data_IF_463968856691
#
_entry.id   IF_463968856691
#
_cell.length_a   1.000
_cell.length_b   1.000
_cell.length_c   1.000
_cell.angle_alpha   90.00
_cell.angle_beta   90.00
_cell.angle_gamma   90.00
#
_symmetry.space_group_name_H-M   'P 1'
#
loop_
_entity.id
_entity.type
_entity.pdbx_description
1 polymer ?
#
# COMPACT_ATOMS: atom_id res chain seq x y z
N UNK A 1 15.58 6.54 -5.01
CA UNK A 1 16.84 5.88 -6.63
C UNK A 1 15.73 4.74 -7.48
N UNK A 2 15.77 5.15 -8.40
CA UNK A 2 15.00 4.55 -9.66
C UNK A 2 16.08 3.25 -9.53
N UNK A 3 15.64 2.16 -10.03
CA UNK A 3 16.63 1.50 -10.66
C UNK A 3 17.34 1.55 -11.82
N UNK A 4 18.64 1.10 -12.20
CA UNK A 4 19.18 1.60 -12.95
C UNK A 4 18.67 0.94 -14.38
N UNK A 5 18.57 1.71 -15.48
CA UNK A 5 18.16 1.22 -16.65
C UNK A 5 18.20 -0.23 -17.07
N UNK A 6 19.99 -1.07 -16.83
CA UNK A 6 20.36 -2.57 -16.82
C UNK A 6 19.03 -3.44 -16.06
N UNK A 7 18.62 -3.16 -15.27
CA UNK A 7 17.84 -3.64 -14.16
C UNK A 7 16.39 -3.90 -14.51
N UNK A 8 15.69 -2.64 -15.05
CA UNK A 8 14.33 -2.65 -16.24
C UNK A 8 14.81 -3.84 -16.77
N UNK A 9 15.71 -3.94 -17.74
CA UNK A 9 15.61 -5.24 -18.66
C UNK A 9 16.06 -6.27 -18.08
N UNK A 10 16.50 -6.45 -17.51
CA UNK A 10 17.16 -7.76 -16.80
C UNK A 10 15.47 -8.38 -15.93
N UNK A 11 14.46 -7.31 -15.71
CA UNK A 11 13.63 -7.53 -15.06
C UNK A 11 12.20 -8.41 -15.99
N UNK A 12 12.60 -7.55 -16.66
CA UNK A 12 11.65 -7.84 -18.10
C UNK A 12 11.71 -9.01 -18.70
N UNK A 13 13.21 -9.69 -18.99
CA UNK A 13 13.85 -10.15 -19.38
C UNK A 13 13.33 -11.95 -19.06
N UNK A 14 13.55 -11.73 -17.50
CA UNK A 14 13.69 -13.07 -16.07
C UNK A 14 11.87 -13.16 -16.52
N UNK A 15 10.95 -12.00 -16.63
CA UNK A 15 9.33 -12.37 -16.04
C UNK A 15 8.79 -12.58 -17.55
N UNK A 16 9.08 -12.60 -18.75
CA UNK A 16 8.66 -12.10 -19.75
C UNK A 16 9.28 -13.28 -20.87
N UNK A 17 10.75 -13.32 -20.91
CA UNK A 17 11.66 -14.12 -22.22
C UNK A 17 12.34 -12.87 -22.96
N UNK A 18 11.34 -11.93 -22.67
CA UNK A 18 12.16 -10.29 -23.60
C UNK A 18 12.38 -9.48 -22.73
N UNK A 19 13.27 -8.56 -22.85
CA UNK A 19 14.02 -7.54 -22.42
C UNK A 19 13.28 -6.12 -23.00
N UNK A 20 12.30 -6.19 -23.76
CA UNK A 20 12.15 -4.93 -23.79
C UNK A 20 12.60 -3.77 -24.19
N UNK A 21 13.59 -4.18 -24.85
CA UNK A 21 14.93 -2.61 -24.41
C UNK A 21 14.49 -1.69 -25.32
N UNK A 22 13.42 -1.98 -26.66
CA UNK A 22 13.17 -0.20 -27.25
C UNK A 22 12.26 0.36 -26.41
N UNK A 23 11.40 -0.34 -25.74
CA UNK A 23 10.21 0.43 -24.84
C UNK A 23 11.01 0.91 -23.89
N UNK A 24 11.92 0.35 -22.84
CA UNK A 24 12.45 0.96 -21.83
C UNK A 24 13.63 2.35 -22.52
N UNK A 25 13.89 1.80 -23.70
CA UNK A 25 14.87 3.07 -24.54
C UNK A 25 13.82 4.48 -24.46
N UNK A 26 12.60 4.35 -24.93
CA UNK A 26 11.73 5.32 -24.91
C UNK A 26 11.35 5.44 -23.52
N UNK A 27 11.43 5.10 -22.31
CA UNK A 27 10.73 5.60 -21.42
C UNK A 27 12.20 6.29 -20.71
N UNK A 28 13.11 5.56 -20.70
CA UNK A 28 14.08 6.73 -19.96
C UNK A 28 15.00 6.93 -19.94
N UNK A 29 15.58 7.01 -21.69
CA UNK A 29 17.03 7.60 -22.08
C UNK A 29 16.55 8.76 -22.77
N UNK A 30 15.34 9.46 -22.77
CA UNK A 30 15.18 10.83 -23.17
C UNK A 30 14.83 12.12 -22.21
N UNK A 31 15.97 12.61 -21.28
CA UNK A 31 15.72 13.59 -20.17
C UNK A 31 14.58 13.98 -20.26
N UNK A 32 14.43 15.34 -21.78
CA UNK A 32 12.86 16.23 -21.65
C UNK A 32 11.32 15.51 -21.96
N UNK A 33 11.69 13.81 -22.01
CA UNK A 33 10.34 13.44 -22.05
C UNK A 33 9.89 11.74 -21.02
N UNK A 34 10.86 12.01 -20.21
CA UNK A 34 11.07 10.89 -18.83
C UNK A 34 10.00 11.06 -18.22
N UNK A 35 10.06 12.41 -17.56
CA UNK A 35 8.61 12.34 -17.07
C UNK A 35 7.11 12.50 -16.95
N UNK A 36 7.25 13.24 -18.62
CA UNK A 36 5.82 12.80 -18.88
C UNK A 36 5.47 11.27 -19.08
N UNK A 37 6.57 10.74 -19.74
CA UNK A 37 6.28 9.08 -20.25
C UNK A 37 6.12 8.54 -18.99
N UNK A 38 6.54 8.67 -17.57
CA UNK A 38 6.03 7.90 -16.10
C UNK A 38 4.27 9.11 -15.06
N UNK A 39 4.50 9.99 -16.43
CA UNK A 39 3.09 10.70 -15.16
C UNK A 39 1.53 10.20 -15.81
N UNK A 40 1.20 9.81 -14.50
CA UNK A 40 0.33 9.30 -14.58
C UNK A 40 -1.26 9.64 -15.31
N UNK A 41 -1.31 11.30 -15.36
CA UNK A 41 -1.96 11.81 -15.94
C UNK A 41 -1.96 11.63 -17.35
N UNK A 42 -0.72 11.25 -18.30
CA UNK A 42 -0.79 10.85 -19.52
C UNK A 42 -0.55 9.49 -19.91
N UNK A 43 -1.09 8.51 -19.02
CA UNK A 43 -1.15 6.92 -19.02
C UNK A 43 -1.45 6.81 -20.11
N UNK A 44 -2.81 7.19 -20.15
CA UNK A 44 -3.45 6.84 -21.68
C UNK A 44 -3.08 7.15 -22.86
N UNK A 45 -2.72 8.42 -22.96
CA UNK A 45 -2.07 8.69 -24.47
C UNK A 45 -0.72 7.70 -24.53
N UNK A 46 -0.10 7.82 -23.48
CA UNK A 46 1.55 6.98 -23.42
C UNK A 46 0.67 5.26 -23.51
N UNK A 47 -0.08 4.77 -23.16
CA UNK A 47 -0.25 3.56 -23.71
C UNK A 47 -0.74 3.30 -24.66
N UNK A 48 -1.79 4.14 -25.67
CA UNK A 48 -1.98 4.46 -27.13
C UNK A 48 -0.40 4.30 -27.94
N UNK A 49 0.18 5.25 -27.69
CA UNK A 49 1.32 5.12 -28.13
C UNK A 49 2.24 4.06 -27.98
N UNK A 50 2.15 3.12 -26.98
CA UNK A 50 2.91 1.76 -26.50
C UNK A 50 2.10 1.02 -27.75
N UNK A 51 1.18 0.69 -27.26
CA UNK A 51 0.01 -0.36 -28.45
C UNK A 51 0.17 -0.26 -29.46
N UNK A 52 0.39 1.13 -30.52
CA UNK A 52 0.26 1.02 -31.87
C UNK A 52 1.96 0.95 -32.22
N UNK A 53 2.98 1.20 -31.58
CA UNK A 53 4.83 1.41 -31.64
C UNK A 53 4.71 0.10 -31.63
N UNK A 54 4.35 -1.05 -30.43
CA UNK A 54 5.06 -2.40 -30.01
C UNK A 54 4.29 -3.38 -29.78
N UNK A 55 2.40 -3.37 -29.86
CA UNK A 55 1.13 -4.64 -29.55
C UNK A 55 1.16 -4.56 -28.60
N UNK A 56 0.73 -4.95 -27.88
CA UNK A 56 -0.40 -5.66 -26.77
C UNK A 56 0.56 -6.22 -25.72
N UNK A 57 1.27 -7.08 -25.98
CA UNK A 57 2.12 -7.39 -25.13
C UNK A 57 2.94 -6.39 -24.30
N UNK A 58 4.02 -5.49 -25.00
CA UNK A 58 4.29 -4.27 -24.77
C UNK A 58 3.73 -3.14 -23.47
N UNK A 59 2.41 -3.10 -24.16
CA UNK A 59 1.40 -2.16 -22.99
C UNK A 59 1.57 -3.37 -21.32
N UNK A 60 1.41 -3.92 -21.55
CA UNK A 60 2.03 -5.17 -20.00
C UNK A 60 2.83 -4.28 -19.69
N UNK A 61 4.05 -4.50 -20.20
CA UNK A 61 5.15 -4.00 -19.86
C UNK A 61 5.30 -2.88 -19.80
N UNK A 62 5.04 -1.59 -20.40
CA UNK A 62 4.84 -0.26 -19.91
C UNK A 62 4.14 -0.01 -18.43
N UNK A 63 3.05 -0.85 -18.76
CA UNK A 63 2.81 -0.44 -17.18
C UNK A 63 2.94 -1.13 -15.94
N UNK A 64 3.98 -2.35 -15.82
CA UNK A 64 4.62 -2.82 -14.89
C UNK A 64 5.96 -2.03 -14.82
N UNK A 65 7.10 -1.39 -15.38
CA UNK A 65 7.40 -0.41 -15.34
C UNK A 65 7.05 0.98 -14.72
N UNK A 66 6.60 1.41 -15.38
CA UNK A 66 6.13 2.57 -14.58
C UNK A 66 5.67 2.45 -12.81
N UNK A 67 4.69 1.06 -12.96
CA UNK A 67 4.47 0.55 -11.34
C UNK A 67 5.51 0.79 -10.42
N UNK A 68 6.62 -0.17 -10.83
CA UNK A 68 8.32 -0.11 -10.43
C UNK A 68 8.78 0.60 -10.02
N UNK A 69 8.86 1.51 -11.26
CA UNK A 69 9.53 3.20 -10.50
C UNK A 69 8.83 3.62 -9.34
N UNK A 70 6.97 4.25 -9.19
CA UNK A 70 6.14 4.44 -8.53
C UNK A 70 6.80 3.91 -7.40
N UNK A 71 6.65 2.56 -7.03
CA UNK A 71 7.17 1.70 -6.01
C UNK A 71 8.63 2.13 -5.55
N UNK A 72 9.38 2.06 -5.95
CA UNK A 72 11.07 2.84 -5.87
C UNK A 72 10.73 4.30 -5.31
N UNK A 73 10.42 4.69 -5.94
CA UNK A 73 10.38 6.20 -4.94
C UNK A 73 9.52 6.31 -4.14
N UNK A 74 8.81 5.56 -3.96
CA UNK A 74 7.63 5.89 -2.79
C UNK A 74 8.47 5.01 -1.43
N UNK A 75 9.23 4.12 -1.49
CA UNK A 75 10.37 3.38 -0.90
C UNK A 75 11.16 4.21 -0.51
N UNK A 76 12.12 4.77 -1.33
CA UNK A 76 12.89 5.38 -1.33
C UNK A 76 12.64 7.16 -0.33
N UNK A 77 11.13 7.30 -0.98
CA UNK A 77 10.49 8.60 0.53
C UNK A 77 10.55 8.05 1.64
N UNK A 78 10.12 6.54 2.22
CA UNK A 78 10.07 6.29 3.31
C UNK A 78 11.81 6.22 4.03
N UNK A 79 12.87 5.58 3.17
CA UNK A 79 14.02 5.49 3.49
C UNK A 79 14.66 7.04 4.24
N UNK A 80 14.52 8.08 3.14
CA UNK A 80 14.92 9.20 2.98
C UNK A 80 14.30 9.91 4.32
N UNK A 81 12.73 9.44 4.34
CA UNK A 81 12.65 9.97 5.87
C UNK A 81 12.89 9.93 6.62
N UNK A 82 13.61 8.57 7.23
CA UNK A 82 14.08 7.93 8.35
C UNK A 82 13.18 6.61 8.63
N UNK A 83 12.57 5.80 8.21
CA UNK A 83 11.72 5.19 8.82
C UNK A 83 13.05 3.95 8.33
N UNK A 84 12.71 2.99 9.74
CA UNK A 84 13.75 1.87 9.92
C UNK A 84 13.35 0.82 9.00
N UNK A 85 14.22 0.09 8.71
CA UNK A 85 14.25 -1.21 8.00
C UNK A 85 13.15 -1.99 7.72
N UNK A 86 12.66 -1.97 8.95
CA UNK A 86 11.56 -3.13 8.86
C UNK A 86 10.65 -2.50 9.15
N UNK A 87 10.05 -1.48 9.21
CA UNK A 87 8.95 -0.79 8.91
C UNK A 87 8.70 -0.55 7.57
N UNK A 88 10.02 -0.56 6.79
CA UNK A 88 9.75 -0.17 5.18
C UNK A 88 9.46 -1.75 4.55
N UNK A 89 10.25 -3.09 5.29
CA UNK A 89 9.89 -3.99 4.51
C UNK A 89 8.02 -4.45 5.17
N UNK A 90 7.85 -4.04 6.34
CA UNK A 90 6.64 -4.19 6.32
C UNK A 90 5.49 -3.55 5.62
N UNK A 91 5.89 -2.18 5.50
CA UNK A 91 4.75 -1.33 4.81
C UNK A 91 4.54 -2.24 3.04
N UNK A 92 5.70 -2.48 2.55
CA UNK A 92 5.98 -3.26 1.43
C UNK A 92 4.60 -4.75 1.31
N UNK A 93 5.16 -5.01 2.08
CA UNK A 93 4.44 -6.34 2.88
C UNK A 93 2.99 -6.04 2.60
N UNK A 94 2.39 -5.05 3.55
CA UNK A 94 0.99 -4.53 3.34
C UNK A 94 0.44 -4.04 1.96
N UNK A 95 1.26 -4.02 1.39
CA UNK A 95 0.76 -2.60 0.22
C UNK A 95 0.41 -4.01 -0.97
N UNK A 96 1.80 -5.30 -0.86
CA UNK A 96 1.68 -6.21 -1.61
C UNK A 96 -0.07 -6.81 -1.71
N UNK A 97 -0.10 -7.37 0.11
CA UNK A 97 -1.54 -7.97 0.42
C UNK A 97 -2.58 -7.35 0.17
N UNK A 98 -2.77 -5.81 0.25
CA UNK A 98 -3.66 -4.88 -0.07
C UNK A 98 -4.02 -5.05 -1.65
N UNK A 99 -2.89 -5.11 -2.17
CA UNK A 99 -3.35 -5.70 -3.56
C UNK A 99 -3.90 -7.10 -4.50
N UNK A 100 -3.35 -7.98 -3.92
CA UNK A 100 -4.05 -8.97 -3.67
C UNK A 100 -5.08 -9.06 -2.88
N UNK A 101 -5.52 -8.71 -1.72
CA UNK A 101 -7.32 -8.35 -1.60
C UNK A 101 -7.87 -7.37 -2.89
N UNK A 102 -7.07 -6.21 -3.52
CA UNK A 102 -8.29 -5.59 -3.94
C UNK A 102 -8.37 -6.40 -5.44
N UNK A 103 -7.50 -7.54 -5.99
CA UNK A 103 -7.65 -8.34 -7.01
C UNK A 103 -9.34 -9.04 -6.79
N UNK A 104 -9.52 -9.11 -5.71
CA UNK A 104 -10.46 -10.21 -5.28
C UNK A 104 -11.63 -9.71 -5.05
N UNK A 105 -11.65 -8.45 -4.82
CA UNK A 105 -12.95 -7.98 -4.42
C UNK A 105 -13.61 -7.60 -5.61
N UNK A 106 -15.20 -7.75 -5.45
CA UNK A 106 -15.94 -6.93 -7.06
C UNK A 106 -16.62 -5.42 -6.85
N UNK A 107 -16.00 -4.47 -5.88
CA UNK A 107 -16.29 -2.99 -5.56
C UNK A 107 -15.12 -2.61 -6.63
N UNK A 108 -15.10 -1.55 -7.09
CA UNK A 108 -14.19 -0.69 -7.65
C UNK A 108 -13.07 0.25 -6.25
N UNK A 109 -12.29 -0.34 -6.72
CA UNK A 109 -11.08 -0.36 -5.69
C UNK A 109 -9.70 1.22 -6.76
N UNK A 110 -9.25 2.16 -6.20
CA UNK A 110 -8.25 3.20 -6.67
C UNK A 110 -7.06 1.58 -6.02
N UNK A 111 -6.12 0.93 -6.98
CA UNK A 111 -4.88 0.38 -6.50
C UNK A 111 -4.42 1.33 -6.95
N UNK A 112 -3.93 2.46 -7.43
CA UNK A 112 -2.85 3.29 -7.56
C UNK A 112 -2.89 3.88 -5.49
N UNK A 113 -4.37 4.26 -5.14
CA UNK A 113 -3.90 5.10 -3.56
C UNK A 113 -3.82 3.78 -2.98
N UNK A 114 -4.24 2.79 -3.31
CA UNK A 114 -4.52 1.51 -2.31
C UNK A 114 -2.59 1.38 -2.32
N UNK A 115 -1.76 1.33 -3.29
CA UNK A 115 -0.52 0.74 -3.24
C UNK A 115 -0.05 1.78 -2.28
N UNK A 116 -0.31 2.94 -2.80
CA UNK A 116 0.62 4.15 -2.10
C UNK A 116 0.40 4.28 -0.57
N UNK A 117 -1.06 4.58 -0.60
CA UNK A 117 -1.84 4.11 1.07
C UNK A 117 -0.97 3.88 1.45
N UNK A 118 -0.81 1.73 1.54
CA UNK A 118 -0.54 0.78 1.97
C UNK A 118 1.34 0.85 2.36
N UNK A 119 1.65 1.84 1.59
CA UNK A 119 3.25 2.06 1.47
C UNK A 119 3.68 3.17 2.30
N UNK A 120 2.64 4.22 2.59
CA UNK A 120 3.01 5.29 3.46
C UNK A 120 2.20 5.61 4.83
N UNK A 121 1.20 3.99 5.24
CA UNK A 121 0.71 4.13 5.87
C UNK A 121 1.56 4.38 7.93
N UNK A 122 2.55 4.23 7.70
CA UNK A 122 3.25 3.52 8.46
C UNK A 122 4.35 5.07 8.49
N UNK A 123 4.22 5.73 8.12
CA UNK A 123 5.50 6.41 7.99
C UNK A 123 5.39 7.69 8.59
N UNK A 124 5.24 7.81 9.84
CA UNK A 124 5.26 7.91 10.90
C UNK A 124 6.01 7.63 12.35
N UNK A 125 6.36 6.02 11.92
CA UNK A 125 7.29 5.20 12.51
C UNK A 125 8.92 5.75 12.36
N UNK A 126 9.08 6.76 11.14
CA UNK A 126 10.40 7.10 11.21
C UNK A 126 10.52 8.74 12.40
N UNK A 127 9.94 8.33 13.13
CA UNK A 127 9.91 9.24 13.95
C UNK A 127 9.20 8.78 15.60
N UNK A 128 8.35 8.12 15.64
CA UNK A 128 8.16 7.22 16.77
C UNK A 128 7.04 6.19 16.60
N UNK A 129 7.31 5.08 17.48
CA UNK A 129 6.09 4.00 17.77
C UNK A 129 5.19 4.13 18.41
N UNK A 130 4.25 5.45 18.82
CA UNK A 130 3.77 5.69 20.07
C UNK A 130 2.24 5.49 18.99
N UNK A 131 1.06 6.05 20.07
CA UNK A 131 0.09 6.15 19.28
C UNK A 131 -0.28 7.21 18.28
N UNK A 132 0.85 8.18 18.59
CA UNK A 132 0.63 9.58 17.56
C UNK A 132 1.14 9.27 16.55
N UNK A 133 1.51 7.88 16.07
CA UNK A 133 2.41 8.03 14.75
C UNK A 133 1.69 8.27 13.76
N UNK A 134 0.42 8.07 13.75
CA UNK A 134 -0.75 8.37 12.58
C UNK A 134 -0.87 10.30 12.63
N UNK A 135 -0.59 10.64 13.31
CA UNK A 135 -0.39 11.83 12.99
C UNK A 135 0.40 12.52 12.90
N UNK A 136 1.39 11.69 13.39
CA UNK A 136 3.00 12.65 12.93
C UNK A 136 3.48 12.19 11.22
N UNK A 137 2.72 10.91 10.53
CA UNK A 137 2.57 10.48 9.67
C UNK A 137 2.00 11.23 8.74
N UNK A 138 1.01 11.75 8.85
CA UNK A 138 -0.01 12.18 8.10
C UNK A 138 0.32 13.71 7.68
N UNK A 139 1.08 14.53 9.22
CA UNK A 139 1.62 15.89 8.98
C UNK A 139 3.08 15.77 7.62
N UNK A 140 4.14 14.44 7.83
CA UNK A 140 5.19 14.37 7.56
C UNK A 140 4.61 14.03 5.76
N UNK A 141 3.36 13.14 5.68
CA UNK A 141 2.77 12.97 4.08
C UNK A 141 2.58 14.54 3.25
N UNK A 142 2.04 15.51 4.05
CA UNK A 142 1.95 16.81 3.89
C UNK A 142 3.15 17.49 3.02
N UNK A 143 4.34 17.47 4.47
CA UNK A 143 5.33 17.98 3.84
C UNK A 143 5.56 17.50 2.87
N UNK A 144 5.96 15.78 2.14
CA UNK A 144 5.98 15.56 1.13
C UNK A 144 5.23 15.62 0.04
N UNK A 145 4.16 16.33 0.02
CA UNK A 145 3.02 17.13 -0.80
C UNK A 145 2.64 15.43 -1.64
N UNK A 146 2.26 14.63 -0.85
CA UNK A 146 1.40 13.16 -0.82
C UNK A 146 -0.69 14.03 -1.24
N UNK A 147 -1.12 13.56 -1.80
CA UNK A 147 -1.85 13.58 -1.46
C UNK A 147 -3.00 13.31 -0.33
N UNK A 148 -4.20 14.04 -0.41
CA UNK A 148 -5.12 14.18 1.11
C UNK A 148 -5.20 12.55 1.44
N UNK A 149 -6.16 11.67 -0.10
CA UNK A 149 -6.26 10.46 0.31
C UNK A 149 -5.39 9.01 1.09
N UNK A 150 -3.93 10.03 0.38
CA UNK A 150 -2.91 9.03 0.75
C UNK A 150 -3.01 9.54 2.40
N UNK A 151 -2.99 10.71 2.87
CA UNK A 151 -2.93 11.45 4.36
C UNK A 151 -3.95 10.93 5.40
N UNK A 152 -5.40 10.85 4.65
CA UNK A 152 -5.97 10.19 5.28
C UNK A 152 -5.91 9.02 6.01
N UNK A 153 -5.63 8.12 5.05
CA UNK A 153 -5.47 6.75 5.58
C UNK A 153 -3.85 6.60 6.09
N UNK A 154 -2.86 7.10 6.40
CA UNK A 154 -2.57 7.42 7.45
C UNK A 154 -2.78 8.07 8.36
N UNK A 155 -3.74 9.12 8.47
CA UNK A 155 -4.10 9.40 9.72
C UNK A 155 -5.00 7.95 10.79
N UNK A 156 -5.91 7.87 9.73
CA UNK A 156 -6.71 6.78 10.13
C UNK A 156 -6.35 5.23 10.38
N UNK A 157 -5.48 4.49 10.16
CA UNK A 157 -4.81 3.51 10.28
C UNK A 157 -4.95 3.03 11.77
N UNK A 158 -4.87 3.59 12.74
CA UNK A 158 -4.40 3.24 14.51
C UNK A 158 -5.60 2.38 14.68
N UNK A 159 -5.19 1.35 15.48
CA UNK A 159 -6.23 0.29 15.84
C UNK A 159 -7.80 0.09 14.73
N UNK A 160 -7.29 0.41 13.67
CA UNK A 160 -8.85 0.35 12.57
C UNK A 160 -9.35 1.27 12.63
N UNK A 161 -9.20 2.80 13.08
CA UNK A 161 -10.11 3.62 12.88
C UNK A 161 -10.64 3.97 14.59
N UNK A 162 -10.47 4.96 14.82
CA UNK A 162 -10.88 5.87 16.21
C UNK A 162 -11.98 6.65 16.25
N UNK A 163 -12.87 6.19 16.91
CA UNK A 163 -13.76 7.75 17.32
C UNK A 163 -13.15 8.52 18.14
N UNK A 164 -14.01 9.87 17.89
CA UNK A 164 -13.48 11.28 18.94
C UNK A 164 -13.39 10.63 20.25
N UNK A 165 -14.06 9.65 20.83
CA UNK A 165 -14.43 9.60 22.07
C UNK A 165 -13.15 8.60 22.62
N UNK A 166 -12.69 7.47 21.81
CA UNK A 166 -11.56 6.69 21.90
C UNK A 166 -10.08 7.90 21.49
N UNK A 167 -10.31 8.32 20.82
CA UNK A 167 -8.98 9.69 20.53
C UNK A 167 -8.66 10.83 21.45
N UNK A 168 -9.55 10.95 22.23
CA UNK A 168 -9.90 11.90 23.63
C UNK A 168 -9.12 10.83 24.68
N UNK A 169 -9.69 9.90 25.13
CA UNK A 169 -8.83 8.62 26.02
C UNK A 169 -7.35 8.37 25.72
N UNK A 170 -7.28 8.27 24.40
CA UNK A 170 -5.47 8.31 23.98
C UNK A 170 -4.82 9.33 24.36
N UNK A 171 -5.09 10.42 24.32
CA UNK A 171 -4.36 11.84 24.43
C UNK A 171 -4.64 12.40 22.78
N UNK A 172 -4.36 11.56 21.50
CA UNK A 172 -4.80 12.07 20.58
C UNK A 172 -5.87 13.37 20.29
N UNK A 173 -5.32 13.85 19.03
CA UNK A 173 -6.55 14.99 18.89
C UNK A 173 -7.85 14.71 18.71
N UNK A 174 -8.94 15.67 19.27
CA UNK A 174 -9.86 14.76 19.11
C UNK A 174 -10.77 15.57 18.17
N UNK A 175 -10.52 14.02 16.77
CA UNK A 175 -11.86 14.10 15.75
C UNK A 175 -11.99 12.28 15.22
N UNK A 176 -12.85 12.24 14.36
CA UNK A 176 -13.02 11.13 13.49
C UNK A 176 -11.98 10.67 13.11
N UNK A 177 -11.98 9.30 13.52
CA UNK A 177 -10.72 9.02 12.40
C UNK A 177 -11.44 7.33 11.77
N UNK A 178 -12.82 7.46 11.87
CA UNK A 178 -13.34 5.87 11.15
C UNK A 178 -13.06 6.17 9.97
N UNK A 179 -13.28 4.65 8.89
CA UNK A 179 -12.74 4.24 7.59
C UNK A 179 -13.64 4.51 7.07
N UNK A 180 -13.75 5.35 6.23
CA UNK A 180 -15.11 5.80 4.82
C UNK A 180 -14.67 5.27 3.21
N UNK A 181 -13.65 4.94 3.16
CA UNK A 181 -13.45 4.61 1.56
C UNK A 181 -13.05 2.98 1.58
N UNK A 182 -12.98 2.07 0.66
CA UNK A 182 -12.88 0.48 0.49
C UNK A 182 -10.92 1.07 0.69
N UNK A 183 -10.38 1.71 0.30
CA UNK A 183 -9.11 1.79 0.05
C UNK A 183 -8.44 2.22 2.13
N UNK A 184 -9.24 2.80 2.41
CA UNK A 184 -8.74 2.62 3.66
C UNK A 184 -8.96 1.73 4.66
N UNK A 185 -9.90 0.94 4.02
CA UNK A 185 -10.40 -0.29 4.74
C UNK A 185 -9.53 -1.59 4.80
N UNK A 186 -9.19 -1.43 2.91
CA UNK A 186 -8.47 -2.37 2.65
C UNK A 186 -7.03 -2.47 3.14
N UNK A 187 -6.45 -1.10 3.06
CA UNK A 187 -5.09 -1.39 3.45
C UNK A 187 -4.97 -1.73 5.52
N UNK A 188 -6.26 -0.92 6.35
CA UNK A 188 -6.19 -1.11 7.22
C UNK A 188 -6.43 -2.91 7.76
N UNK A 189 -7.13 -3.70 6.78
CA UNK A 189 -7.19 -5.06 6.88
C UNK A 189 -6.38 -5.47 6.60
N UNK A 190 -5.48 -5.05 5.62
CA UNK A 190 -4.20 -5.85 4.71
C UNK A 190 -3.37 -5.76 6.03
N UNK A 191 -2.84 -4.86 6.49
CA UNK A 191 -2.18 -4.16 8.09
C UNK A 191 -1.92 -5.29 8.99
N UNK A 192 -3.36 -5.48 9.24
CA UNK A 192 -3.69 -6.79 10.22
C UNK A 192 -2.99 -8.03 10.38
N UNK A 193 -3.55 -8.83 8.89
CA UNK A 193 -3.57 -9.54 7.87
C UNK A 193 -1.63 -9.83 8.45
N UNK A 194 -1.16 -8.82 7.86
CA UNK A 194 0.54 -8.89 7.52
C UNK A 194 1.22 -8.96 9.11
N UNK A 195 0.96 -8.66 10.09
CA UNK A 195 1.01 -8.56 11.61
C UNK A 195 0.67 -9.83 12.00
N UNK A 196 -0.47 -10.74 11.61
CA UNK A 196 -0.81 -11.81 12.24
C UNK A 196 0.31 -12.65 11.53
N UNK A 197 0.30 -13.08 9.92
CA UNK A 197 1.23 -13.86 9.62
C UNK A 197 2.92 -13.53 9.51
N UNK A 198 3.24 -12.47 9.82
CA UNK A 198 4.46 -12.34 10.07
C UNK A 198 5.06 -12.53 11.68
N UNK A 199 4.20 -12.38 12.88
CA UNK A 199 4.69 -12.64 13.90
C UNK A 199 4.55 -14.03 14.47
N UNK A 200 4.23 -15.08 13.48
CA UNK A 200 4.42 -16.59 13.62
C UNK A 200 3.50 -16.99 14.55
N UNK A 201 2.01 -16.31 14.57
CA UNK A 201 1.26 -16.79 15.19
C UNK A 201 0.60 -18.40 14.22
N UNK A 202 0.52 -18.17 13.21
CA UNK A 202 -0.19 -18.98 12.35
C UNK A 202 1.45 -19.77 11.45
N UNK A 203 1.43 -21.23 11.67
CA UNK A 203 2.60 -21.72 11.42
C UNK A 203 3.30 -21.72 9.65
N UNK A 204 4.34 -21.51 9.50
CA UNK A 204 4.96 -21.16 8.34
C UNK A 204 4.19 -19.98 7.67
N UNK A 205 3.98 -18.98 8.31
CA UNK A 205 3.38 -17.88 7.97
C UNK A 205 2.34 -17.55 6.55
N UNK A 206 1.28 -19.08 6.78
CA UNK A 206 0.46 -19.01 6.06
C UNK A 206 -0.66 -18.17 5.79
N UNK A 207 -0.63 -17.48 5.34
CA UNK A 207 -1.69 -16.34 4.47
C UNK A 207 -3.28 -16.66 4.44
N UNK A 208 -3.43 -18.04 4.02
CA UNK A 208 -4.63 -18.11 3.76
C UNK A 208 -4.88 -18.83 5.10
N UNK A 209 -4.39 -19.41 5.71
CA UNK A 209 -5.19 -20.13 7.30
C UNK A 209 -4.67 -18.45 8.31
N UNK A 210 -3.97 -17.85 7.79
CA UNK A 210 -4.22 -16.32 8.42
C UNK A 210 -5.79 -16.09 8.43
N UNK A 211 -6.14 -15.93 6.93
CA UNK A 211 -7.51 -14.97 7.09
C UNK A 211 -8.77 -16.11 7.36
N UNK A 212 -8.36 -17.50 7.26
CA UNK A 212 -9.70 -18.30 7.76
C UNK A 212 -9.70 -18.15 9.20
N UNK A 213 -8.52 -18.30 10.06
CA UNK A 213 -8.47 -18.27 11.09
C UNK A 213 -8.34 -16.49 11.76
N UNK A 214 -8.59 -15.52 11.21
CA UNK A 214 -8.52 -14.49 11.31
C UNK A 214 -9.63 -14.03 12.85
N UNK A 215 -11.06 -13.99 12.79
CA UNK A 215 -11.88 -14.05 14.39
C UNK A 215 -11.19 -14.55 15.11
N UNK A 216 -10.96 -16.02 14.87
CA UNK A 216 -10.42 -17.03 16.35
C UNK A 216 -8.81 -15.91 16.88
N UNK A 217 -7.93 -15.61 16.05
CA UNK A 217 -6.99 -15.15 16.33
C UNK A 217 -7.15 -13.38 16.94
N UNK A 218 -7.73 -13.27 16.61
CA UNK A 218 -8.17 -11.50 17.28
C UNK A 218 -9.27 -11.59 18.37
N UNK A 219 -10.03 -12.76 18.62
CA UNK A 219 -10.74 -12.98 20.12
C UNK A 219 -9.50 -13.94 20.79
N UNK A 220 -8.56 -14.55 20.81
CA UNK A 220 -7.56 -15.07 21.58
C UNK A 220 -6.49 -13.84 21.79
N UNK A 221 -5.89 -13.37 21.09
CA UNK A 221 -4.67 -12.64 21.16
C UNK A 221 -4.83 -11.22 21.20
N UNK A 222 -4.66 -10.51 22.64
CA UNK A 222 -5.65 -9.80 23.02
C UNK A 222 -4.26 -8.46 22.20
N UNK A 223 -3.35 -8.74 21.56
CA UNK A 223 -1.97 -8.05 20.82
C UNK A 223 -2.85 -7.63 19.76
N UNK A 224 -4.04 -8.25 18.96
CA UNK A 224 -4.61 -8.11 18.05
C UNK A 224 -5.84 -7.61 17.91
N UNK A 225 -6.93 -8.10 18.84
CA UNK A 225 -8.00 -8.03 19.40
C UNK A 225 -8.14 -6.17 20.06
N UNK A 226 -7.06 -6.21 20.67
CA UNK A 226 -6.68 -4.93 22.17
C UNK A 226 -7.65 -4.69 22.79
N UNK A 227 -8.97 -4.17 22.59
CA UNK A 227 -9.94 -3.84 23.50
C UNK A 227 -11.43 -4.10 22.69
N UNK A 228 -12.26 -4.53 23.55
CA UNK A 228 -13.69 -5.00 22.71
C UNK A 228 -14.18 -3.93 21.82
N UNK A 229 -13.99 -2.44 21.56
CA UNK A 229 -14.51 -1.52 20.94
C UNK A 229 -13.68 -2.19 19.29
N UNK A 230 -12.04 -1.93 19.31
CA UNK A 230 -11.03 -2.14 18.34
C UNK A 230 -11.18 -3.36 17.88
N UNK A 231 -11.68 -4.69 18.52
CA UNK A 231 -11.67 -6.05 18.12
C UNK A 231 -13.46 -5.92 17.48
N UNK A 232 -14.22 -5.23 17.60
CA UNK A 232 -15.81 -5.13 16.72
C UNK A 232 -15.46 -4.80 16.05
N UNK A 233 -14.64 -3.73 15.72
CA UNK A 233 -14.13 -3.16 14.52
C UNK A 233 -13.98 -3.70 13.21
N UNK A 234 -12.68 -4.57 13.72
CA UNK A 234 -12.09 -5.75 12.97
C UNK A 234 -13.05 -6.86 12.27
N UNK A 235 -13.41 -6.99 13.05
CA UNK A 235 -14.79 -8.21 12.67
C UNK A 235 -15.92 -7.58 11.70
N UNK A 236 -16.24 -6.26 12.24
CA UNK A 236 -16.70 -5.92 10.98
C UNK A 236 -16.13 -5.81 9.71
N UNK A 237 -14.90 -4.99 10.10
CA UNK A 237 -14.13 -4.67 8.99
C UNK A 237 -14.30 -6.00 7.95
N UNK A 238 -13.51 -7.31 8.72
CA UNK A 238 -13.50 -8.09 7.90
C UNK A 238 -14.88 -8.77 7.15
N UNK A 239 -15.91 -9.24 8.11
CA UNK A 239 -16.86 -9.26 7.43
C UNK A 239 -17.37 -8.59 6.05
N UNK A 240 -17.18 -7.49 6.28
CA UNK A 240 -17.83 -6.17 5.24
C UNK A 240 -16.93 -6.67 3.72
N UNK A 241 -15.00 -6.44 4.13
CA UNK A 241 -14.57 -6.79 3.02
C UNK A 241 -14.73 -8.85 2.20
N UNK A 242 -14.67 -9.75 3.77
CA UNK A 242 -15.51 -10.80 2.81
C UNK A 242 -16.36 -10.73 2.61
N UNK A 243 -17.74 -9.89 2.45
CA UNK A 243 -18.52 -9.20 1.34
C UNK A 243 -18.64 -9.06 -0.01
N UNK A 244 -17.38 -8.49 -0.34
CA UNK A 244 -17.28 -7.64 -1.34
C UNK A 244 -15.86 -8.86 -1.93
N UNK A 245 -15.81 -9.80 -1.30
CA UNK A 245 -15.29 -10.88 -2.41
C UNK A 245 -16.32 -11.76 -2.78
N UNK A 246 -17.64 -12.15 -2.15
CA UNK A 246 -18.41 -13.09 -2.49
C UNK A 246 -19.78 -12.34 -3.49
#
# INVERSE_FOLDING_TARGET
IMPPYPKHLETSARRTGNDYQPLHDWLDNHPDHKAARHDLAALAENRAFVLNTWGDEAVTEFFLHVAEDLLMKDTAALVNAGCPTEAVQHSLEVARKALEIASRVKIPVDKHLLARGAIFHDLGKAKTYGMEHGEIGAKMAEELGLEEAIRQIILKHIRGGLTEAEARELGLPVRDYTLRTPEEKIVIYADRMVDIYTDGIVPGADEQKAEQDFVSILETYEKYGKNPATLQRYLALHAEIQGWMA
#
